data_IF_198190857605
#
_entry.id   IF_198190857605
#
_cell.length_a   1.000
_cell.length_b   1.000
_cell.length_c   1.000
_cell.angle_alpha   90.00
_cell.angle_beta   90.00
_cell.angle_gamma   90.00
#
_symmetry.space_group_name_H-M   'P 1'
#
loop_
_entity.id
_entity.type
_entity.pdbx_description
1 polymer ?
#
# COMPACT_ATOMS: atom_id res chain seq x y z
N UNK A 1 -22.64 -94.30 15.97
CA UNK A 1 -21.58 -94.79 14.95
C UNK A 1 -20.43 -94.23 15.10
N UNK A 2 -19.64 -94.11 15.64
CA UNK A 2 -18.11 -95.27 14.90
C UNK A 2 -17.91 -93.88 13.85
N UNK A 3 -16.36 -93.52 13.69
CA UNK A 3 -14.89 -93.71 14.41
C UNK A 3 -14.24 -92.69 13.40
N UNK A 4 -12.78 -92.53 13.97
CA UNK A 4 -11.83 -92.75 13.65
C UNK A 4 -10.94 -92.01 14.07
N UNK A 5 -10.00 -92.74 14.10
CA UNK A 5 -8.49 -92.13 14.50
C UNK A 5 -7.71 -91.44 13.69
N UNK A 6 -6.80 -90.57 14.03
CA UNK A 6 -5.81 -90.24 13.36
C UNK A 6 -4.90 -89.11 14.78
N UNK A 7 -3.76 -90.14 14.40
CA UNK A 7 -2.41 -89.77 15.37
C UNK A 7 -2.05 -88.07 15.85
N UNK A 8 -1.81 -88.06 16.41
CA UNK A 8 -1.63 -86.27 16.88
C UNK A 8 -0.21 -85.92 16.69
N UNK A 9 0.33 -85.39 15.79
CA UNK A 9 1.81 -84.95 16.12
C UNK A 9 2.06 -84.14 17.23
N UNK A 10 2.95 -84.49 17.84
CA UNK A 10 3.51 -83.66 18.97
C UNK A 10 4.55 -82.93 18.55
N UNK A 11 4.13 -81.42 18.53
CA UNK A 11 5.17 -79.90 18.58
C UNK A 11 5.55 -79.86 19.76
N UNK A 12 6.85 -79.23 19.53
CA UNK A 12 7.20 -79.38 20.96
C UNK A 12 6.91 -77.44 21.42
N UNK A 13 6.93 -77.34 22.83
CA UNK A 13 6.61 -75.68 23.47
C UNK A 13 6.92 -74.53 22.43
N UNK A 14 5.71 -74.07 22.11
CA UNK A 14 6.34 -72.69 21.70
C UNK A 14 6.39 -71.92 22.83
N UNK A 15 7.57 -71.27 22.96
CA UNK A 15 8.38 -70.30 23.95
C UNK A 15 7.55 -68.79 23.71
N UNK A 16 6.12 -68.72 23.90
CA UNK A 16 5.91 -67.47 23.51
C UNK A 16 6.47 -66.60 24.85
N UNK A 17 7.57 -65.68 24.44
CA UNK A 17 8.05 -64.94 25.03
C UNK A 17 7.01 -63.71 24.83
N UNK A 18 6.41 -63.38 25.76
CA UNK A 18 5.62 -62.26 25.66
C UNK A 18 6.92 -61.26 25.48
N UNK A 19 7.02 -60.65 24.60
CA UNK A 19 8.04 -59.22 24.29
C UNK A 19 7.12 -57.87 25.16
N UNK A 20 6.72 -57.83 25.97
CA UNK A 20 6.21 -56.49 26.78
C UNK A 20 7.34 -55.23 25.65
N UNK A 21 7.06 -54.82 25.16
CA UNK A 21 7.16 -53.77 24.87
C UNK A 21 6.98 -52.95 26.28
N UNK A 22 8.14 -52.10 26.27
CA UNK A 22 8.52 -51.28 27.54
C UNK A 22 7.74 -50.01 26.95
N UNK A 23 6.41 -49.51 26.87
CA UNK A 23 6.05 -47.50 26.87
C UNK A 23 7.11 -47.02 26.97
N UNK A 24 8.49 -46.90 26.97
CA UNK A 24 9.71 -45.89 27.56
C UNK A 24 9.87 -45.32 26.10
N UNK A 25 9.51 -45.26 24.96
CA UNK A 25 10.07 -44.30 24.03
C UNK A 25 9.16 -43.51 23.34
N UNK A 26 7.93 -43.79 23.58
CA UNK A 26 6.99 -42.45 22.87
C UNK A 26 7.03 -41.12 24.18
N UNK A 27 6.78 -40.92 25.09
CA UNK A 27 7.03 -40.10 26.18
C UNK A 27 8.26 -39.02 25.30
N UNK A 28 9.40 -39.54 25.18
CA UNK A 28 10.65 -38.83 25.20
C UNK A 28 10.78 -38.68 23.59
N UNK A 29 9.99 -39.02 22.57
CA UNK A 29 9.71 -38.33 21.14
C UNK A 29 8.54 -36.79 21.90
N UNK A 30 7.73 -37.40 22.35
CA UNK A 30 6.88 -35.96 22.53
C UNK A 30 7.59 -35.30 23.07
N UNK A 31 8.22 -35.23 24.27
CA UNK A 31 8.67 -34.20 25.00
C UNK A 31 10.06 -33.18 24.23
N UNK A 32 10.45 -34.46 23.44
CA UNK A 32 11.36 -33.82 22.40
C UNK A 32 11.07 -32.47 21.42
N UNK A 33 9.71 -32.83 20.84
CA UNK A 33 8.45 -32.23 20.19
C UNK A 33 8.03 -30.96 20.20
N UNK A 34 7.72 -30.75 21.68
CA UNK A 34 7.80 -29.55 22.37
C UNK A 34 8.78 -28.78 22.87
N UNK A 35 9.93 -29.52 23.30
CA UNK A 35 11.07 -28.52 23.30
C UNK A 35 11.53 -27.97 21.75
N UNK A 36 11.49 -28.71 21.07
CA UNK A 36 11.43 -28.14 19.31
C UNK A 36 10.22 -26.95 19.36
N UNK A 37 9.50 -27.04 19.52
CA UNK A 37 8.16 -26.18 19.68
C UNK A 37 8.33 -24.85 20.27
N UNK A 38 8.89 -25.51 21.37
CA UNK A 38 9.10 -23.80 22.25
C UNK A 38 10.69 -23.05 22.07
N UNK A 39 11.52 -23.94 20.84
CA UNK A 39 12.52 -22.88 20.59
C UNK A 39 12.49 -22.42 19.58
N UNK A 40 11.49 -22.37 18.46
CA UNK A 40 10.90 -21.68 17.57
C UNK A 40 10.95 -20.29 18.13
N UNK A 41 12.04 -19.16 17.01
CA UNK A 41 11.77 -18.27 17.90
C UNK A 41 10.84 -17.28 17.36
N UNK A 42 10.04 -16.73 18.62
CA UNK A 42 8.98 -15.67 18.31
C UNK A 42 9.54 -14.43 18.24
N UNK A 43 10.26 -14.51 17.06
CA UNK A 43 11.01 -12.94 16.92
C UNK A 43 10.52 -12.76 14.98
N UNK A 44 9.15 -12.82 14.68
CA UNK A 44 8.78 -11.98 14.36
C UNK A 44 8.66 -10.75 14.46
N UNK A 45 9.45 -9.74 15.06
CA UNK A 45 9.69 -8.56 15.23
C UNK A 45 8.87 -7.33 13.87
N UNK A 46 7.76 -7.23 14.60
CA UNK A 46 6.36 -6.87 13.58
C UNK A 46 7.08 -5.76 13.12
N UNK A 47 7.62 -5.67 11.66
CA UNK A 47 8.37 -4.12 11.03
C UNK A 47 7.18 -3.19 11.27
N UNK A 48 8.31 -2.35 11.91
CA UNK A 48 7.79 -0.91 11.99
C UNK A 48 6.79 -0.35 10.62
N UNK A 49 5.39 -0.24 11.27
CA UNK A 49 4.38 0.18 10.09
C UNK A 49 4.81 1.83 9.81
N UNK A 50 4.68 2.62 8.80
CA UNK A 50 4.40 4.32 8.40
C UNK A 50 3.54 4.06 7.71
N UNK A 51 2.36 4.74 8.28
CA UNK A 51 1.64 5.32 7.18
C UNK A 51 1.98 6.71 6.39
N UNK A 52 1.95 6.51 5.18
CA UNK A 52 1.82 8.11 5.37
C UNK A 52 0.27 8.24 4.21
N UNK A 53 -0.24 9.39 4.22
CA UNK A 53 -1.68 9.78 3.48
C UNK A 53 -0.71 11.10 2.41
N UNK A 54 -0.84 10.93 1.22
CA UNK A 54 -0.39 11.63 0.12
C UNK A 54 -1.04 12.00 -1.35
N UNK A 55 -0.75 13.87 -1.14
CA UNK A 55 -1.82 14.26 -2.59
C UNK A 55 -1.26 13.24 -3.65
N UNK A 56 -2.30 13.28 -4.24
CA UNK A 56 -2.30 11.92 -5.57
C UNK A 56 -1.13 12.04 -6.49
N UNK A 57 -0.85 13.09 -6.74
CA UNK A 57 0.19 13.86 -7.89
C UNK A 57 1.55 13.14 -7.56
N UNK A 58 1.72 12.55 -6.03
CA UNK A 58 3.06 12.31 -5.55
C UNK A 58 3.28 10.42 -5.41
N UNK A 59 2.15 10.12 -6.13
CA UNK A 59 1.73 8.58 -6.02
C UNK A 59 2.73 7.80 -6.91
N UNK A 60 3.34 8.24 -8.21
CA UNK A 60 4.50 7.61 -8.59
C UNK A 60 5.85 7.56 -8.03
N UNK A 61 6.20 9.08 -7.16
CA UNK A 61 7.41 8.70 -6.60
C UNK A 61 7.02 7.97 -5.26
N UNK A 62 6.02 8.34 -4.58
CA UNK A 62 6.05 7.38 -3.56
C UNK A 62 5.71 6.07 -3.59
N UNK A 63 4.98 5.48 -5.02
CA UNK A 63 4.97 4.06 -4.92
C UNK A 63 6.61 3.06 -5.70
N UNK A 64 6.73 4.06 -6.51
CA UNK A 64 8.42 3.42 -7.08
C UNK A 64 9.59 4.12 -6.20
N UNK A 65 9.84 4.87 -5.84
CA UNK A 65 10.66 5.56 -5.21
C UNK A 65 10.85 5.72 -3.68
N UNK A 66 10.20 6.40 -3.08
CA UNK A 66 10.11 6.70 -1.50
C UNK A 66 10.15 5.98 -0.97
N UNK A 67 8.66 5.01 -0.76
CA UNK A 67 8.45 3.69 -0.32
C UNK A 67 9.19 2.54 -0.03
N UNK A 68 9.66 2.36 -1.56
CA UNK A 68 10.63 1.39 -1.46
C UNK A 68 11.90 1.57 -0.87
N UNK A 69 12.41 2.91 -1.04
CA UNK A 69 13.74 3.53 -0.26
C UNK A 69 13.93 3.45 1.48
N UNK A 70 12.29 3.82 1.60
CA UNK A 70 12.28 4.06 3.31
C UNK A 70 12.28 2.21 4.11
N UNK A 71 11.71 1.41 2.84
CA UNK A 71 11.55 0.47 3.43
C UNK A 71 13.10 -0.25 3.78
N UNK A 72 13.79 -0.57 2.66
CA UNK A 72 15.07 -1.06 2.69
C UNK A 72 15.84 -0.14 3.88
N UNK A 73 15.97 0.99 3.88
CA UNK A 73 16.63 1.74 4.83
C UNK A 73 16.63 1.31 6.24
N UNK A 74 15.29 1.12 6.30
CA UNK A 74 14.83 1.58 7.98
C UNK A 74 14.21 -0.11 8.17
N UNK A 75 14.36 -1.06 7.61
CA UNK A 75 13.49 -2.52 7.85
C UNK A 75 11.93 -1.97 8.66
N UNK A 76 11.26 -1.30 7.46
CA UNK A 76 10.27 -1.05 8.06
C UNK A 76 8.95 -1.39 6.80
N UNK A 77 7.59 -1.19 7.07
CA UNK A 77 6.59 -1.76 6.18
C UNK A 77 6.28 0.18 5.76
N UNK A 78 5.96 0.48 4.93
CA UNK A 78 5.51 1.43 3.95
C UNK A 78 3.94 1.94 3.95
N UNK A 79 3.04 2.08 4.36
CA UNK A 79 2.05 2.15 3.63
C UNK A 79 1.28 3.24 2.99
N UNK A 80 1.25 3.51 1.74
CA UNK A 80 0.77 4.80 0.94
C UNK A 80 -1.15 4.93 0.79
N UNK A 81 -1.37 6.20 1.26
CA UNK A 81 -2.40 6.20 0.41
C UNK A 81 -2.47 7.51 -0.03
N UNK A 82 -2.60 7.50 -1.29
CA UNK A 82 -2.94 8.42 -2.74
C UNK A 82 -4.44 9.05 -2.68
N UNK A 83 -4.67 10.38 -2.44
CA UNK A 83 -5.61 10.81 -3.07
C UNK A 83 -5.62 12.46 -2.96
N UNK A 84 -7.18 12.89 -3.18
CA UNK A 84 -7.08 14.89 -3.09
C UNK A 84 -6.81 14.95 -1.67
N UNK A 85 -5.88 16.08 -1.96
CA UNK A 85 -5.33 16.36 -0.65
C UNK A 85 -6.34 17.12 0.14
N UNK A 86 -7.38 17.61 -0.22
CA UNK A 86 -9.03 18.15 0.83
C UNK A 86 -9.84 17.05 1.39
N UNK A 87 -9.64 15.68 0.65
CA UNK A 87 -10.25 14.15 0.85
C UNK A 87 -9.53 13.59 1.84
N UNK A 88 -8.15 13.18 1.61
CA UNK A 88 -7.20 13.12 2.85
C UNK A 88 -7.29 13.65 4.23
N UNK A 89 -7.20 15.11 4.18
CA UNK A 89 -7.41 15.93 5.45
C UNK A 89 -8.70 16.01 5.86
N UNK A 90 -9.90 15.86 5.44
CA UNK A 90 -11.23 15.49 6.14
C UNK A 90 -11.31 14.28 6.39
N UNK A 91 -11.07 13.29 5.33
CA UNK A 91 -10.71 11.91 6.13
C UNK A 91 -9.74 11.57 7.82
N UNK A 92 -8.58 12.12 7.55
CA UNK A 92 -7.87 12.17 8.65
C UNK A 92 -8.41 13.11 9.76
N UNK A 93 -9.14 14.70 9.52
CA UNK A 93 -9.50 14.87 10.76
C UNK A 93 -10.92 14.61 11.50
N UNK A 94 -11.33 13.88 10.79
CA UNK A 94 -12.61 12.66 11.18
C UNK A 94 -12.30 11.59 12.40
N UNK A 95 -11.26 11.42 11.88
CA UNK A 95 -10.46 10.11 12.52
C UNK A 95 -10.74 8.92 11.75
N UNK A 96 -11.33 8.71 10.49
CA UNK A 96 -11.83 7.86 9.56
C UNK A 96 -10.36 6.88 8.48
N UNK A 97 -9.49 7.78 8.99
CA UNK A 97 -8.26 7.82 8.23
C UNK A 97 -7.12 7.58 9.56
N UNK A 98 -5.74 6.88 9.20
CA UNK A 98 -4.94 7.28 10.51
C UNK A 98 -3.65 7.40 9.25
N UNK A 99 -3.03 8.37 9.55
CA UNK A 99 -1.55 8.03 9.05
C UNK A 99 -0.29 8.74 10.13
N UNK A 100 0.64 8.70 10.16
CA UNK A 100 1.83 9.20 11.03
C UNK A 100 2.41 9.88 9.92
N UNK A 101 1.96 10.54 8.74
CA UNK A 101 2.93 11.53 8.33
C UNK A 101 1.51 11.91 6.87
N UNK A 102 1.62 13.49 6.59
CA UNK A 102 0.16 13.62 5.72
C UNK A 102 1.34 14.84 4.77
N UNK A 103 1.27 14.71 3.55
CA UNK A 103 2.00 14.87 2.34
C UNK A 103 0.64 16.11 1.57
N UNK A 104 0.34 16.76 1.70
CA UNK A 104 -0.32 18.02 0.89
C UNK A 104 0.17 18.71 -0.27
N UNK A 105 -0.78 18.95 -0.58
CA UNK A 105 -0.44 20.01 -1.76
C UNK A 105 -1.35 21.30 -1.59
N UNK A 106 -0.59 22.26 -1.52
CA UNK A 106 -1.13 23.84 -0.90
C UNK A 106 -1.18 23.79 0.44
N UNK A 107 -1.89 24.98 1.10
CA UNK A 107 -1.48 25.03 2.33
C UNK A 107 -2.80 25.07 3.12
N UNK A 108 -4.31 24.84 2.25
CA UNK A 108 -5.30 24.57 2.71
C UNK A 108 -5.86 23.67 3.38
N UNK A 109 -5.32 22.68 2.58
CA UNK A 109 -5.48 21.18 3.08
C UNK A 109 -4.68 20.89 4.57
N UNK A 110 -3.32 21.26 4.83
CA UNK A 110 -2.82 21.15 6.06
C UNK A 110 -3.63 21.83 6.92
N UNK A 111 -4.53 23.23 6.83
CA UNK A 111 -5.14 24.41 7.53
C UNK A 111 -6.46 23.41 8.04
N UNK A 112 -7.03 22.39 7.69
CA UNK A 112 -7.96 21.46 7.73
C UNK A 112 -7.49 20.53 9.41
N UNK A 113 -6.40 20.28 8.93
CA UNK A 113 -5.44 19.17 10.15
C UNK A 113 -5.19 20.34 11.11
N UNK A 114 -4.72 21.44 11.39
CA UNK A 114 -4.38 22.19 11.85
C UNK A 114 -5.82 22.51 13.02
N UNK A 115 -7.13 22.63 12.24
CA UNK A 115 -8.08 23.34 13.19
C UNK A 115 -8.79 22.01 13.73
N UNK A 116 -8.35 20.85 13.20
CA UNK A 116 -8.35 19.80 14.07
C UNK A 116 -7.53 19.58 15.30
N UNK A 117 -6.49 20.51 15.52
CA UNK A 117 -5.59 20.09 16.15
C UNK A 117 -4.52 19.30 16.46
N UNK A 118 -4.18 18.25 15.05
CA UNK A 118 -3.64 17.42 14.56
C UNK A 118 -2.29 17.34 14.13
N UNK A 119 -2.07 18.58 13.86
CA UNK A 119 -0.32 18.94 13.44
C UNK A 119 0.51 20.27 14.38
N UNK A 120 1.77 19.38 14.09
CA UNK A 120 2.69 20.39 15.48
C UNK A 120 3.26 21.21 14.54
N UNK A 121 3.85 20.73 13.30
CA UNK A 121 4.63 21.46 12.48
C UNK A 121 4.35 21.07 10.87
N UNK A 122 4.65 22.10 10.09
CA UNK A 122 4.75 21.98 8.61
C UNK A 122 6.13 22.33 8.05
N UNK A 123 6.30 21.42 7.26
CA UNK A 123 7.78 22.54 6.13
C UNK A 123 7.48 21.59 4.72
N UNK A 124 8.00 22.92 3.89
CA UNK A 124 7.64 23.13 3.07
C UNK A 124 8.70 22.17 2.23
N UNK A 125 8.27 20.86 1.01
CA UNK A 125 9.14 20.63 0.88
C UNK A 125 9.57 19.79 -0.70
N UNK A 126 8.51 20.72 -1.62
CA UNK A 126 8.45 20.64 -3.13
C UNK A 126 7.76 22.24 -3.37
N UNK A 127 7.95 22.14 -4.97
CA UNK A 127 6.50 23.47 -5.68
C UNK A 127 6.44 22.39 -7.08
N UNK A 128 5.50 22.63 -7.66
CA UNK A 128 5.17 21.96 -8.44
C UNK A 128 4.77 23.71 -9.24
N UNK A 129 4.49 23.12 -10.50
CA UNK A 129 3.88 24.06 -11.88
C UNK A 129 2.67 23.78 -12.35
N UNK A 130 1.56 24.40 -12.89
CA UNK A 130 0.61 24.01 -13.60
C UNK A 130 0.94 23.74 -14.84
N UNK A 131 0.98 22.91 -16.02
CA UNK A 131 1.14 22.52 -17.22
C UNK A 131 -0.22 22.03 -17.88
N UNK A 132 -0.56 22.34 -19.14
CA UNK A 132 -1.35 21.70 -19.98
C UNK A 132 -0.43 19.85 -20.59
N UNK A 133 -0.82 18.67 -20.13
CA UNK A 133 -0.49 17.91 -20.75
C UNK A 133 -1.31 17.59 -21.88
N UNK A 134 -1.00 16.79 -22.90
CA UNK A 134 -1.50 16.14 -24.24
C UNK A 134 -0.81 14.76 -24.69
N UNK A 135 -1.71 13.85 -25.41
CA UNK A 135 -1.34 13.24 -25.48
C UNK A 135 -0.27 13.48 -27.27
N UNK A 136 0.58 12.96 -27.53
CA UNK A 136 1.20 13.10 -29.28
C UNK A 136 0.40 12.63 -29.96
N UNK A 137 -0.71 11.85 -29.67
CA UNK A 137 -1.57 10.69 -30.48
C UNK A 137 -3.17 12.19 -30.63
N UNK A 138 -3.20 13.34 -29.72
CA UNK A 138 -4.45 14.29 -29.83
C UNK A 138 -4.25 15.02 -31.39
N UNK A 139 -5.38 14.90 -31.76
CA UNK A 139 -5.52 15.98 -32.87
C UNK A 139 -5.18 17.46 -32.71
N UNK A 140 -5.16 17.97 -31.89
CA UNK A 140 -4.52 18.97 -31.44
C UNK A 140 -3.20 18.82 -30.72
N UNK A 141 -2.77 18.09 -30.85
CA UNK A 141 -0.96 18.28 -30.82
C UNK A 141 -0.38 19.19 -31.48
N UNK A 142 -0.77 19.14 -32.68
CA UNK A 142 0.16 20.64 -33.37
C UNK A 142 -0.08 21.58 -32.77
N UNK A 143 -1.00 21.97 -32.35
CA UNK A 143 -1.47 23.42 -31.96
C UNK A 143 -1.23 23.75 -30.72
N UNK A 144 -1.15 22.65 -30.03
CA UNK A 144 -0.22 22.78 -28.35
C UNK A 144 1.36 22.71 -28.84
N UNK A 145 2.23 22.25 -29.35
CA UNK A 145 3.14 22.58 -29.52
C UNK A 145 3.89 23.83 -30.64
N UNK A 146 2.56 24.44 -31.13
CA UNK A 146 2.85 25.74 -31.87
C UNK A 146 2.64 26.54 -31.14
N UNK A 147 1.65 26.57 -29.63
CA UNK A 147 1.57 27.16 -28.46
C UNK A 147 2.53 27.65 -28.00
N UNK A 148 2.96 25.94 -27.29
CA UNK A 148 4.74 25.93 -26.84
C UNK A 148 5.85 27.17 -27.54
N UNK A 149 5.91 26.77 -28.64
CA UNK A 149 6.65 27.61 -29.09
C UNK A 149 6.65 29.29 -29.33
N UNK A 150 5.37 29.50 -29.17
CA UNK A 150 4.70 31.05 -28.85
C UNK A 150 3.88 31.66 -29.98
N UNK A 151 3.45 30.69 -30.93
CA UNK A 151 2.78 30.84 -32.02
C UNK A 151 1.24 31.11 -31.62
N UNK A 152 0.58 31.15 -30.66
CA UNK A 152 -0.33 31.46 -30.16
C UNK A 152 -0.55 30.99 -28.53
N UNK A 153 -1.84 31.52 -28.05
CA UNK A 153 -1.68 31.22 -26.63
C UNK A 153 -1.99 29.76 -26.34
N UNK A 154 -2.16 29.10 -24.99
CA UNK A 154 -2.21 27.92 -24.82
C UNK A 154 -3.75 27.53 -24.52
N UNK A 155 -4.16 28.63 -23.77
CA UNK A 155 -5.79 28.63 -23.72
C UNK A 155 -6.52 29.02 -24.78
N UNK A 156 -6.09 29.65 -25.73
CA UNK A 156 -6.69 29.16 -27.22
C UNK A 156 -6.83 28.20 -28.16
N UNK A 157 -5.71 27.28 -27.61
CA UNK A 157 -6.01 26.00 -28.11
C UNK A 157 -7.12 25.26 -27.34
N UNK A 158 -6.76 25.31 -26.02
CA UNK A 158 -8.49 24.86 -24.72
C UNK A 158 -9.67 25.31 -25.51
N UNK A 159 -9.78 26.74 -26.14
CA UNK A 159 -11.25 26.61 -26.35
C UNK A 159 -11.59 26.43 -27.72
N UNK A 160 -10.63 25.13 -28.65
CA UNK A 160 -11.22 25.17 -30.01
C UNK A 160 -12.28 24.01 -29.78
N UNK A 161 -13.52 24.11 -31.08
CA UNK A 161 -14.27 23.28 -30.99
C UNK A 161 -14.15 21.46 -30.94
N UNK A 162 -14.58 21.19 -30.05
CA UNK A 162 -14.60 19.33 -29.50
C UNK A 162 -13.32 19.18 -28.81
N UNK A 163 -12.96 20.15 -28.70
CA UNK A 163 -11.45 19.62 -27.21
C UNK A 163 -12.13 19.49 -26.27
N UNK A 164 -11.78 18.48 -25.90
CA UNK A 164 -12.02 17.65 -24.18
C UNK A 164 -11.05 17.83 -23.69
N UNK A 165 -10.94 18.85 -22.61
CA UNK A 165 -10.37 19.38 -21.23
C UNK A 165 -11.14 18.43 -20.11
N UNK A 166 -9.83 17.68 -19.27
CA UNK A 166 -10.00 16.77 -18.02
C UNK A 166 -9.15 17.47 -17.05
N UNK A 167 -9.58 17.58 -15.58
CA UNK A 167 -8.99 18.00 -14.75
C UNK A 167 -9.70 17.29 -13.60
N UNK A 168 -9.06 17.39 -12.36
CA UNK A 168 -9.83 16.71 -10.70
C UNK A 168 -11.59 17.22 -10.18
N UNK A 169 -12.11 17.17 -9.12
CA UNK A 169 -12.69 17.81 -8.71
C UNK A 169 -12.04 19.20 -7.89
N UNK A 170 -12.29 19.91 -7.73
CA UNK A 170 -11.58 20.73 -7.21
C UNK A 170 -11.89 21.18 -5.80
N UNK A 171 -13.33 20.48 -5.29
CA UNK A 171 -13.86 20.25 -4.17
C UNK A 171 -13.17 19.39 -3.36
N UNK A 172 -11.97 18.84 -3.71
CA UNK A 172 -11.74 17.79 -3.07
C UNK A 172 -9.97 17.13 -3.75
N UNK A 173 -9.29 18.05 -4.72
CA UNK A 173 -8.36 18.42 -4.94
C UNK A 173 -7.54 19.57 -5.10
N UNK A 174 -6.90 19.56 -4.49
CA UNK A 174 -6.27 21.45 -5.09
C UNK A 174 -5.69 21.62 -6.54
N UNK A 175 -5.25 20.56 -7.17
CA UNK A 175 -4.87 20.91 -8.32
C UNK A 175 -5.72 21.07 -9.57
N UNK A 176 -7.44 20.61 -9.11
CA UNK A 176 -8.92 20.76 -10.05
C UNK A 176 -8.79 22.10 -9.56
N UNK A 177 -8.79 22.49 -8.66
CA UNK A 177 -9.17 24.07 -8.04
C UNK A 177 -7.93 25.10 -8.93
N UNK A 178 -6.67 24.73 -8.66
CA UNK A 178 -5.75 25.61 -9.29
C UNK A 178 -5.64 25.55 -10.90
N UNK A 179 -6.50 24.58 -11.46
CA UNK A 179 -6.73 24.93 -12.88
C UNK A 179 -7.84 26.11 -13.03
N UNK A 180 -8.92 25.96 -12.24
CA UNK A 180 -10.00 27.23 -12.62
C UNK A 180 -8.84 28.44 -12.54
N UNK A 181 -8.26 28.48 -11.71
CA UNK A 181 -7.46 29.96 -11.20
C UNK A 181 -6.48 30.32 -12.52
N UNK A 182 -5.84 28.91 -12.71
CA UNK A 182 -4.83 29.39 -14.02
C UNK A 182 -5.40 29.31 -15.62
N UNK A 183 -6.66 29.20 -15.50
CA UNK A 183 -7.72 29.37 -16.68
C UNK A 183 -8.50 31.07 -16.19
N UNK A 184 -8.74 31.40 -15.37
CA UNK A 184 -8.84 32.48 -14.97
C UNK A 184 -7.85 33.85 -14.98
N UNK A 185 -6.36 33.42 -14.73
CA UNK A 185 -5.69 34.48 -14.27
C UNK A 185 -5.27 34.42 -16.54
N UNK A 186 -5.57 33.50 -17.47
CA UNK A 186 -5.74 33.51 -18.15
C UNK A 186 -6.06 34.31 -19.26
N UNK A 187 -7.55 34.01 -18.84
CA UNK A 187 -8.41 34.76 -19.56
C UNK A 187 -8.54 36.68 -19.00
N UNK A 188 -7.51 37.14 -18.24
CA UNK A 188 -6.94 38.47 -17.95
C UNK A 188 -6.86 39.30 -19.36
#
# INVERSE_FOLDING_TARGET
MAADRRRGFRAPPSRHREIRMKRRGLASIAALAWLVLALLPLAAAGRTVLRVAYAGSMGALMDRGLGPAFEQAHAATFQGTGQGSYALARLLAAKQLQADVFIAVTPGPVDVLRKAGLIASVEPIASTRMVVIYSPRSRFAPAFAAAAAGGQPWHAVLAQPGLRFGRSDPSIDPQGANVLFTLQLAAR
#
